data_IF_530732630350
#
_entry.id   IF_530732630350
#
_cell.length_a   1.000
_cell.length_b   1.000
_cell.length_c   1.000
_cell.angle_alpha   90.00
_cell.angle_beta   90.00
_cell.angle_gamma   90.00
#
_symmetry.space_group_name_H-M   'P 1'
#
loop_
_entity.id
_entity.type
_entity.pdbx_description
1 polymer ?
#
# COMPACT_ATOMS: atom_id res chain seq x y z
N UNK A 1 1.78 16.22 6.58
CA UNK A 1 0.81 17.16 5.71
C UNK A 1 1.55 16.89 4.34
N UNK A 2 1.21 16.97 3.08
CA UNK A 2 2.13 17.24 1.76
C UNK A 2 2.47 18.45 1.71
N UNK A 3 1.95 19.56 2.19
CA UNK A 3 2.64 21.06 1.90
C UNK A 3 3.40 21.12 2.84
N UNK A 4 3.49 20.60 4.06
CA UNK A 4 4.56 20.45 5.26
C UNK A 4 5.85 20.26 4.47
N UNK A 5 5.50 19.10 3.99
CA UNK A 5 6.92 18.49 3.79
C UNK A 5 7.53 18.99 2.20
N UNK A 6 6.56 19.56 1.32
CA UNK A 6 7.16 20.84 0.03
C UNK A 6 8.14 21.84 0.95
N UNK A 7 7.73 22.58 1.84
CA UNK A 7 8.13 23.45 2.60
C UNK A 7 9.09 23.10 3.08
N UNK A 8 9.57 22.11 3.57
CA UNK A 8 10.71 21.59 4.59
C UNK A 8 11.47 20.68 3.52
N UNK A 9 11.45 21.36 2.12
CA UNK A 9 12.06 20.29 0.93
C UNK A 9 12.92 21.36 0.01
N UNK A 10 11.36 22.71 0.28
CA UNK A 10 12.44 23.69 -0.55
C UNK A 10 13.22 24.87 0.87
N UNK A 11 13.42 24.55 1.75
CA UNK A 11 14.39 24.91 2.99
C UNK A 11 15.55 24.57 2.89
N UNK A 12 15.40 23.24 2.85
CA UNK A 12 16.88 22.12 2.53
C UNK A 12 17.24 22.56 1.66
N UNK A 13 16.79 22.63 0.26
CA UNK A 13 17.03 22.69 -0.94
C UNK A 13 18.11 23.94 -0.90
N UNK A 14 17.44 24.90 -0.60
CA UNK A 14 17.93 26.60 -0.56
C UNK A 14 18.46 27.01 0.83
N UNK A 15 19.15 25.60 1.40
CA UNK A 15 20.61 25.61 2.01
C UNK A 15 19.74 26.57 3.32
N UNK A 16 18.49 26.81 3.95
CA UNK A 16 18.07 27.19 4.69
C UNK A 16 17.98 26.29 6.09
N UNK A 17 18.18 25.16 5.89
CA UNK A 17 18.23 24.37 6.51
C UNK A 17 19.57 23.32 6.12
N UNK A 18 20.54 22.88 7.24
CA UNK A 18 21.52 22.35 7.42
C UNK A 18 21.56 20.97 7.63
N UNK A 19 20.76 20.70 8.57
CA UNK A 19 19.95 19.03 8.73
C UNK A 19 18.88 18.97 9.02
N UNK A 20 18.53 17.87 8.68
CA UNK A 20 17.41 17.11 9.01
C UNK A 20 17.63 15.61 9.38
N UNK A 21 16.51 15.40 10.39
CA UNK A 21 16.68 13.91 11.29
C UNK A 21 14.97 13.70 10.70
N UNK A 22 14.87 12.74 10.18
CA UNK A 22 13.43 12.04 9.31
C UNK A 22 13.53 9.94 9.63
N UNK A 23 12.39 10.12 9.16
CA UNK A 23 12.18 8.50 8.93
C UNK A 23 12.95 8.09 7.53
N UNK A 24 12.59 6.61 7.22
CA UNK A 24 12.75 6.21 6.23
C UNK A 24 12.38 6.19 5.01
N UNK A 25 10.63 6.56 5.75
CA UNK A 25 9.79 7.15 4.18
C UNK A 25 9.64 8.61 3.77
N UNK A 26 10.38 9.45 4.81
CA UNK A 26 10.45 10.56 4.90
C UNK A 26 11.94 10.28 3.00
N UNK A 27 13.01 10.11 3.63
CA UNK A 27 14.23 9.81 3.30
C UNK A 27 14.08 9.28 1.28
N UNK A 28 13.03 8.49 1.27
CA UNK A 28 12.71 7.48 -0.14
C UNK A 28 11.69 8.37 -0.70
N UNK A 29 10.83 8.81 -0.15
CA UNK A 29 9.82 9.49 -1.08
C UNK A 29 9.74 11.56 -1.53
N UNK A 30 11.33 12.02 -1.64
CA UNK A 30 11.33 13.16 -1.61
C UNK A 30 13.01 12.88 -2.26
N UNK A 31 13.34 13.95 -3.58
CA UNK A 31 14.80 14.01 -4.09
C UNK A 31 15.25 15.51 -3.12
N UNK A 32 15.62 14.76 -2.18
CA UNK A 32 16.53 15.92 -1.41
C UNK A 32 18.25 14.91 -1.13
N UNK A 33 18.98 15.26 -1.92
CA UNK A 33 20.35 15.33 -1.93
C UNK A 33 21.08 15.73 -0.94
N UNK A 34 22.21 15.42 -0.17
CA UNK A 34 22.52 15.81 0.69
C UNK A 34 24.40 15.36 0.92
N UNK A 35 25.53 16.50 1.14
CA UNK A 35 26.36 15.75 1.25
C UNK A 35 26.93 14.85 1.98
N UNK A 36 25.93 14.27 2.91
CA UNK A 36 26.29 13.38 3.94
C UNK A 36 24.76 12.81 4.32
N UNK A 37 24.83 11.82 4.71
CA UNK A 37 23.89 10.66 4.76
C UNK A 37 24.37 9.66 5.67
N UNK A 38 23.28 10.22 6.99
CA UNK A 38 23.98 9.65 8.52
C UNK A 38 22.71 8.68 8.48
N UNK A 39 22.76 7.14 8.58
CA UNK A 39 22.04 6.21 9.09
C UNK A 39 22.36 5.80 10.55
N UNK A 40 21.30 6.32 11.83
CA UNK A 40 21.45 6.00 13.06
C UNK A 40 20.98 4.53 13.34
N UNK A 41 20.57 3.93 12.50
CA UNK A 41 20.20 2.62 12.90
C UNK A 41 20.43 1.73 11.65
N UNK A 42 20.53 0.52 11.64
CA UNK A 42 20.68 -0.42 10.20
C UNK A 42 19.24 -1.35 10.14
N UNK A 43 18.74 -1.54 11.27
CA UNK A 43 17.38 -2.01 11.16
C UNK A 43 16.21 -1.06 11.69
N UNK A 44 15.32 -1.80 11.08
CA UNK A 44 13.90 -1.06 10.88
C UNK A 44 12.45 -2.26 11.80
N UNK A 45 11.76 -1.55 12.54
CA UNK A 45 10.89 -1.94 12.87
C UNK A 45 9.69 -2.45 11.70
N UNK A 46 9.62 -3.63 11.53
CA UNK A 46 8.73 -4.33 10.98
C UNK A 46 7.65 -5.30 12.05
N UNK A 47 6.36 -6.09 10.85
CA UNK A 47 5.20 -6.11 12.10
C UNK A 47 5.37 -7.22 12.87
N UNK A 48 6.90 -8.08 12.79
CA UNK A 48 7.23 -9.03 13.38
C UNK A 48 8.17 -8.86 14.35
N UNK A 49 9.10 -7.63 14.64
CA UNK A 49 10.22 -7.03 15.02
C UNK A 49 10.91 -6.28 14.60
N UNK A 50 12.29 -6.13 15.18
CA UNK A 50 13.24 -5.24 14.30
C UNK A 50 13.96 -6.54 13.23
N UNK A 51 14.16 -5.80 12.23
CA UNK A 51 14.58 -6.20 11.33
C UNK A 51 15.93 -5.37 10.54
N UNK A 52 16.38 -6.47 9.35
CA UNK A 52 17.75 -5.42 9.10
C UNK A 52 17.28 -4.56 7.60
N UNK A 53 17.64 -3.45 7.63
CA UNK A 53 17.40 -2.92 6.37
C UNK A 53 17.82 -3.94 5.17
N UNK A 54 16.82 -3.76 4.22
CA UNK A 54 17.04 -4.38 2.78
C UNK A 54 18.34 -3.44 2.27
N UNK A 55 19.10 -4.48 1.38
CA UNK A 55 19.68 -3.65 0.49
C UNK A 55 19.43 -2.32 -0.15
N UNK A 56 18.97 -2.85 -1.17
CA UNK A 56 17.99 -1.75 -2.03
C UNK A 56 17.27 -0.95 -1.26
N UNK A 57 16.87 -0.72 0.34
CA UNK A 57 16.74 0.41 0.66
C UNK A 57 17.36 1.20 1.06
N UNK A 58 18.58 0.51 1.49
CA UNK A 58 19.84 0.99 2.38
C UNK A 58 20.29 1.60 1.16
N UNK A 59 20.82 1.32 -0.20
CA UNK A 59 21.42 2.03 -1.29
C UNK A 59 20.56 3.07 -1.66
N UNK A 60 19.04 3.50 -1.90
CA UNK A 60 18.25 4.07 -2.04
C UNK A 60 18.37 5.42 -1.34
N UNK A 61 18.62 4.89 0.26
CA UNK A 61 19.24 6.27 1.32
C UNK A 61 20.43 6.57 0.96
N UNK A 62 20.95 5.83 0.70
CA UNK A 62 22.81 5.98 0.30
C UNK A 62 23.01 7.02 -0.80
N UNK A 63 22.22 6.12 -1.79
CA UNK A 63 22.08 7.33 -2.81
C UNK A 63 21.13 8.95 -3.22
N UNK A 64 21.29 9.17 -2.15
CA UNK A 64 20.99 10.98 -1.49
C UNK A 64 22.26 11.33 -1.21
N UNK A 65 23.22 10.71 -1.22
CA UNK A 65 24.81 11.19 -0.34
C UNK A 65 25.68 11.76 -1.99
N UNK A 66 26.18 12.68 -1.89
CA UNK A 66 26.70 13.70 -2.93
C UNK A 66 25.38 14.74 -3.86
N UNK A 67 25.68 15.67 -4.04
CA UNK A 67 25.40 16.21 -4.79
C UNK A 67 25.30 16.77 -5.91
N UNK A 68 25.28 16.50 -7.04
CA UNK A 68 25.81 16.26 -8.29
C UNK A 68 25.86 17.47 -8.98
N UNK A 69 26.82 17.71 -9.35
CA UNK A 69 27.55 19.06 -9.70
C UNK A 69 28.16 20.30 -8.72
N UNK A 70 27.75 19.95 -7.36
CA UNK A 70 28.20 20.68 -6.57
C UNK A 70 29.06 19.73 -5.50
N UNK A 71 29.33 18.64 -5.38
CA UNK A 71 30.44 17.98 -4.47
C UNK A 71 30.98 16.33 -5.43
N UNK A 72 32.11 16.57 -4.78
CA UNK A 72 33.28 15.97 -5.55
C UNK A 72 33.11 14.13 -5.00
N UNK A 73 32.41 14.65 -3.61
CA UNK A 73 32.38 12.97 -3.15
C UNK A 73 30.86 13.02 -2.29
N UNK A 74 30.19 11.90 -2.17
CA UNK A 74 28.89 11.94 -0.91
C UNK A 74 29.65 11.31 0.15
N UNK A 75 28.96 11.37 1.77
CA UNK A 75 30.02 10.46 2.55
C UNK A 75 28.41 9.58 3.27
N UNK A 76 28.41 8.84 3.37
CA UNK A 76 27.41 8.00 4.08
C UNK A 76 27.85 7.51 5.62
N UNK A 77 27.52 7.77 6.68
CA UNK A 77 27.70 7.56 7.67
C UNK A 77 27.25 6.32 8.50
N UNK A 78 27.45 4.97 8.94
CA UNK A 78 26.62 3.95 9.59
C UNK A 78 26.93 4.36 10.93
N UNK A 79 25.72 4.24 11.84
CA UNK A 79 26.12 4.20 13.66
C UNK A 79 25.76 2.15 13.35
N UNK A 80 27.09 1.79 13.37
CA UNK A 80 26.62 0.06 13.95
C UNK A 80 26.91 0.18 15.64
N UNK A 81 25.72 -1.07 16.33
CA UNK A 81 25.75 -1.31 17.98
C UNK A 81 26.23 -2.69 17.55
N UNK A 82 27.13 -3.26 18.24
CA UNK A 82 27.60 -4.23 17.66
C UNK A 82 27.08 -5.63 18.69
N UNK A 83 25.77 -5.54 19.42
CA UNK A 83 25.37 -5.56 20.26
C UNK A 83 23.79 -6.20 19.48
N UNK A 84 23.95 -5.37 18.09
CA UNK A 84 22.28 -5.77 17.68
C UNK A 84 22.83 -5.90 15.81
N UNK A 85 23.73 -5.45 15.30
CA UNK A 85 23.88 -5.56 14.01
C UNK A 85 25.57 -6.61 14.52
N UNK A 86 25.79 -7.71 13.32
CA UNK A 86 26.61 -8.27 13.00
C UNK A 86 27.46 -8.22 11.99
N UNK A 87 29.01 -7.89 11.88
CA UNK A 87 29.76 -7.70 10.83
C UNK A 87 28.99 -7.88 9.56
N UNK A 88 29.27 -9.52 9.44
CA UNK A 88 28.50 -9.97 8.43
C UNK A 88 27.05 -9.35 7.70
N UNK A 89 26.37 -8.86 8.82
CA UNK A 89 24.87 -7.80 8.06
C UNK A 89 25.82 -6.66 7.52
N UNK A 90 26.42 -6.30 8.31
CA UNK A 90 27.05 -4.77 7.41
C UNK A 90 27.85 -4.85 5.82
N UNK A 91 28.41 -5.81 5.84
CA UNK A 91 29.21 -6.48 4.63
C UNK A 91 28.07 -6.31 3.69
N UNK A 92 27.02 -7.53 3.97
CA UNK A 92 26.07 -7.81 3.38
C UNK A 92 25.15 -6.48 2.84
N UNK A 93 24.82 -5.52 3.97
CA UNK A 93 24.28 -3.82 3.01
C UNK A 93 25.43 -3.49 2.11
N UNK A 94 26.66 -3.76 2.41
CA UNK A 94 27.99 -2.59 1.97
C UNK A 94 27.89 -3.19 0.76
N UNK A 95 28.63 -4.64 0.14
CA UNK A 95 28.61 -5.30 -0.88
C UNK A 95 27.61 -6.20 -1.45
N UNK A 96 26.65 -6.53 -0.49
CA UNK A 96 25.88 -7.86 -0.95
C UNK A 96 24.80 -8.07 -2.51
N UNK A 97 24.64 -8.68 -2.78
CA UNK A 97 23.26 -8.35 -4.08
C UNK A 97 22.20 -7.57 -3.77
N UNK A 98 21.35 -6.89 -4.27
CA UNK A 98 20.21 -5.77 -4.04
C UNK A 98 18.80 -7.05 -4.06
N UNK A 99 18.52 -7.21 -2.96
CA UNK A 99 17.15 -8.24 -3.35
C UNK A 99 16.30 -7.84 -4.94
N UNK A 100 15.64 -8.87 -5.28
CA UNK A 100 14.99 -9.15 -6.24
C UNK A 100 13.64 -8.47 -5.94
N UNK A 101 13.75 -7.45 -7.05
CA UNK A 101 11.76 -6.93 -7.32
C UNK A 101 10.68 -8.08 -7.34
N UNK A 102 9.87 -7.95 -7.09
CA UNK A 102 9.01 -9.35 -6.98
C UNK A 102 7.77 -8.52 -7.14
N UNK A 103 7.00 -8.72 -8.47
CA UNK A 103 5.92 -8.94 -8.64
C UNK A 103 4.79 -8.85 -6.97
N UNK A 104 4.08 -7.82 -6.52
CA UNK A 104 2.96 -7.75 -6.04
C UNK A 104 1.58 -7.75 -6.65
N UNK A 105 1.56 -8.25 -7.72
CA UNK A 105 0.11 -8.01 -8.63
C UNK A 105 -0.46 -8.39 -8.13
N UNK A 106 -1.55 -8.18 -7.22
CA UNK A 106 -3.06 -7.96 -6.22
C UNK A 106 -4.05 -7.48 -7.86
N UNK A 107 -4.87 -8.13 -7.81
CA UNK A 107 -6.14 -7.85 -8.65
C UNK A 107 -7.18 -6.86 -7.90
N UNK A 108 -6.92 -6.26 -6.79
CA UNK A 108 -8.25 -5.94 -6.30
C UNK A 108 -9.41 -5.54 -7.16
N UNK A 109 -10.09 -5.24 -6.51
CA UNK A 109 -12.10 -5.31 -7.56
C UNK A 109 -12.10 -3.91 -8.29
N UNK A 110 -11.45 -2.91 -7.63
CA UNK A 110 -11.08 -1.87 -8.36
C UNK A 110 -10.43 -1.10 -9.40
N UNK A 111 -9.18 -2.26 -8.69
CA UNK A 111 -8.09 -2.48 -10.33
C UNK A 111 -9.19 -3.15 -11.56
N UNK A 112 -9.51 -4.21 -11.07
CA UNK A 112 -10.39 -4.86 -12.22
C UNK A 112 -11.58 -4.01 -13.16
N UNK A 113 -12.34 -3.19 -12.19
CA UNK A 113 -13.10 -2.46 -13.16
C UNK A 113 -12.62 -1.31 -13.82
N UNK A 114 -11.51 -0.48 -12.89
CA UNK A 114 -10.59 0.36 -13.54
C UNK A 114 -9.95 -0.16 -15.18
N UNK A 115 -9.26 -1.61 -15.02
CA UNK A 115 -8.99 -1.63 -16.22
C UNK A 115 -10.28 -2.08 -17.27
N UNK A 116 -11.11 -3.09 -16.76
CA UNK A 116 -12.25 -3.34 -17.42
C UNK A 116 -13.03 -1.68 -17.98
N UNK A 117 -12.89 -0.90 -17.11
CA UNK A 117 -13.09 0.50 -18.37
C UNK A 117 -12.49 0.91 -19.26
N UNK A 118 -10.84 0.68 -19.36
CA UNK A 118 -10.15 0.94 -20.29
C UNK A 118 -10.03 0.24 -21.14
N UNK A 119 -10.06 -1.28 -20.92
CA UNK A 119 -9.83 -2.51 -21.92
C UNK A 119 -11.08 -3.38 -22.23
N UNK A 120 -12.09 -3.04 -21.71
CA UNK A 120 -13.51 -4.02 -22.00
C UNK A 120 -13.18 -5.45 -21.89
N UNK A 121 -13.58 -6.24 -22.61
CA UNK A 121 -12.91 -7.40 -22.88
C UNK A 121 -11.82 -8.16 -22.86
N UNK A 122 -11.50 -7.40 -23.29
CA UNK A 122 -9.38 -7.62 -24.21
C UNK A 122 -8.56 -7.49 -22.49
N UNK A 123 -9.33 -7.26 -21.34
CA UNK A 123 -8.49 -7.00 -20.24
C UNK A 123 -7.67 -8.34 -19.76
N UNK A 124 -8.52 -9.82 -20.05
CA UNK A 124 -7.10 -11.14 -19.59
C UNK A 124 -6.06 -10.85 -20.83
N UNK A 125 -5.96 -10.09 -21.66
CA UNK A 125 -5.07 -10.31 -22.24
C UNK A 125 -3.69 -9.11 -22.44
N UNK A 126 -4.07 -8.53 -21.60
CA UNK A 126 -3.03 -7.37 -20.26
C UNK A 126 -2.64 -8.14 -19.46
N UNK A 127 -2.64 -9.74 -18.80
CA UNK A 127 -2.19 -10.68 -17.80
C UNK A 127 -1.23 -10.79 -18.05
N UNK A 128 -0.74 -11.61 -19.45
CA UNK A 128 0.18 -11.66 -20.40
C UNK A 128 2.13 -10.75 -20.00
N UNK A 129 1.39 -9.17 -20.58
CA UNK A 129 1.83 -8.21 -20.20
C UNK A 129 2.28 -7.83 -19.09
N UNK A 130 1.59 -8.38 -17.81
CA UNK A 130 1.86 -7.81 -16.84
C UNK A 130 3.83 -8.61 -16.00
N UNK A 131 4.59 -8.06 -15.03
CA UNK A 131 5.34 -8.22 -14.44
C UNK A 131 5.23 -9.68 -13.60
N UNK A 132 3.76 -9.88 -12.88
CA UNK A 132 3.68 -10.84 -12.40
C UNK A 132 3.93 -11.99 -13.45
N UNK A 133 3.05 -12.08 -14.59
CA UNK A 133 3.12 -12.94 -15.67
C UNK A 133 4.24 -13.32 -15.91
N UNK A 134 5.35 -12.51 -16.10
CA UNK A 134 7.06 -12.67 -16.79
C UNK A 134 7.29 -13.44 -15.30
N UNK A 135 7.58 -13.18 -14.14
CA UNK A 135 8.47 -13.91 -12.93
C UNK A 135 7.66 -15.05 -12.74
N UNK A 136 6.38 -15.51 -13.03
CA UNK A 136 5.85 -17.11 -12.72
C UNK A 136 5.65 -17.37 -13.52
N UNK A 137 5.37 -18.86 -13.80
CA UNK A 137 5.43 -19.85 -14.57
C UNK A 137 4.75 -21.25 -13.80
N UNK A 138 3.97 -21.99 -15.17
CA UNK A 138 3.58 -23.14 -14.65
C UNK A 138 1.99 -22.67 -13.90
N UNK A 139 1.83 -23.52 -12.64
CA UNK A 139 0.76 -23.27 -12.10
C UNK A 139 0.11 -22.53 -11.31
N UNK A 140 0.78 -21.39 -11.33
CA UNK A 140 1.22 -20.39 -10.35
C UNK A 140 0.67 -19.11 -11.40
N UNK A 141 1.10 -19.15 -12.61
CA UNK A 141 0.85 -18.32 -13.46
C UNK A 141 -1.04 -18.42 -14.26
N UNK A 142 -1.01 -19.76 -13.85
CA UNK A 142 -2.48 -20.65 -14.37
C UNK A 142 -3.95 -20.02 -13.25
N UNK A 143 -3.11 -19.69 -12.11
CA UNK A 143 -3.75 -19.83 -11.00
C UNK A 143 -4.23 -17.82 -10.66
N UNK A 144 -2.95 -17.54 -11.09
CA UNK A 144 -3.11 -15.87 -11.11
C UNK A 144 -4.73 -15.66 -12.04
N UNK A 145 -4.43 -15.94 -13.58
CA UNK A 145 -5.14 -15.82 -14.53
C UNK A 145 -6.66 -16.63 -14.28
N UNK A 146 -6.83 -17.48 -13.82
CA UNK A 146 -8.18 -18.23 -12.90
C UNK A 146 -9.16 -16.95 -12.09
N UNK A 147 -7.86 -16.75 -11.35
CA UNK A 147 -8.49 -15.63 -9.95
C UNK A 147 -9.17 -14.59 -10.69
N UNK A 148 -7.98 -13.64 -11.58
CA UNK A 148 -8.69 -12.81 -12.13
C UNK A 148 -9.95 -12.94 -13.06
N UNK A 149 -10.44 -14.32 -14.36
CA UNK A 149 -11.36 -14.84 -14.43
C UNK A 149 -13.21 -14.63 -13.45
N UNK A 150 -12.45 -15.82 -12.20
CA UNK A 150 -13.19 -15.53 -10.86
C UNK A 150 -14.20 -14.21 -10.77
N UNK A 151 -13.15 -12.94 -10.55
CA UNK A 151 -13.36 -12.16 -10.18
C UNK A 151 -14.23 -11.47 -11.01
N UNK A 152 -14.08 -11.35 -12.34
CA UNK A 152 -14.55 -10.44 -13.50
C UNK A 152 -15.93 -11.47 -14.03
N UNK A 153 -16.57 -12.77 -13.68
CA UNK A 153 -17.42 -13.63 -13.65
C UNK A 153 -18.38 -13.12 -12.12
N UNK A 154 -17.95 -12.92 -11.00
CA UNK A 154 -18.28 -12.59 -10.23
C UNK A 154 -18.85 -10.79 -10.81
N UNK A 155 -18.19 -10.08 -11.00
CA UNK A 155 -18.15 -8.72 -10.95
C UNK A 155 -19.44 -8.95 -12.19
N UNK A 156 -19.90 -9.76 -13.27
CA UNK A 156 -20.77 -10.06 -14.07
C UNK A 156 -22.09 -10.24 -13.21
N UNK A 157 -22.27 -11.50 -12.76
CA UNK A 157 -23.43 -11.84 -11.91
C UNK A 157 -24.10 -10.73 -10.79
N UNK A 158 -23.04 -9.96 -10.21
CA UNK A 158 -23.25 -8.56 -8.86
C UNK A 158 -23.59 -7.34 -10.03
N UNK A 159 -24.05 -7.53 -11.11
CA UNK A 159 -24.47 -6.55 -12.36
C UNK A 159 -23.62 -5.36 -12.45
N UNK A 160 -22.35 -5.20 -12.08
CA UNK A 160 -20.97 -4.48 -12.70
C UNK A 160 -20.94 -4.47 -13.72
N UNK A 161 -20.71 -5.12 -14.80
CA UNK A 161 -20.00 -5.46 -16.13
C UNK A 161 -21.17 -5.62 -16.89
N UNK A 162 -21.12 -4.77 -17.96
CA UNK A 162 -22.06 -5.69 -19.00
C UNK A 162 -20.63 -6.34 -20.28
N UNK A 163 -21.17 -7.01 -21.13
CA UNK A 163 -20.32 -7.63 -21.96
C UNK A 163 -19.05 -7.06 -22.60
N UNK A 164 -19.17 -5.61 -22.54
CA UNK A 164 -18.46 -4.40 -23.07
C UNK A 164 -17.93 -3.23 -22.27
N UNK A 165 -18.13 -2.94 -21.42
CA UNK A 165 -18.57 -1.97 -20.61
C UNK A 165 -18.72 -2.10 -19.17
N UNK A 166 -18.50 -1.33 -18.33
CA UNK A 166 -18.90 -1.26 -16.85
C UNK A 166 -20.43 -0.60 -16.98
N UNK A 167 -21.36 -1.01 -15.96
CA UNK A 167 -22.65 -0.37 -15.52
C UNK A 167 -22.70 1.01 -14.72
N UNK A 168 -23.47 1.45 -14.26
CA UNK A 168 -23.36 2.59 -13.39
C UNK A 168 -23.44 2.59 -12.41
N UNK A 169 -23.59 1.24 -11.59
CA UNK A 169 -23.51 0.11 -10.83
C UNK A 169 -21.62 -0.13 -10.61
N UNK A 170 -20.91 -0.33 -11.60
CA UNK A 170 -19.82 -0.57 -11.73
C UNK A 170 -18.81 0.91 -11.94
N UNK A 171 -19.84 1.70 -12.44
CA UNK A 171 -18.70 3.16 -12.42
C UNK A 171 -18.91 3.61 -11.02
N UNK A 172 -19.91 3.56 -10.09
CA UNK A 172 -19.84 4.00 -9.06
C UNK A 172 -18.38 3.06 -8.51
N UNK A 173 -18.17 1.84 -8.07
CA UNK A 173 -17.32 0.97 -7.77
C UNK A 173 -16.24 1.22 -7.92
N UNK A 174 -16.09 1.40 -9.15
CA UNK A 174 -14.79 1.86 -10.25
C UNK A 174 -13.77 3.28 -9.23
N UNK A 175 -14.91 4.48 -8.54
CA UNK A 175 -14.21 5.42 -8.13
C UNK A 175 -13.98 5.06 -6.20
N UNK A 176 -14.48 4.00 -5.98
CA UNK A 176 -14.10 3.57 -4.40
C UNK A 176 -12.67 2.49 -4.79
N UNK A 177 -11.69 3.40 -3.45
CA UNK A 177 -11.03 2.45 -3.20
C UNK A 177 -10.71 1.60 -2.10
N UNK A 178 -10.79 0.53 -1.61
CA UNK A 178 -10.94 -0.19 -0.57
C UNK A 178 -12.72 -0.70 -0.51
N UNK A 179 -12.67 -2.01 0.22
CA UNK A 179 -14.23 -1.99 0.51
C UNK A 179 -15.49 -1.85 -1.02
N UNK A 180 -14.51 -1.43 -1.75
CA UNK A 180 -15.48 -1.12 -3.46
C UNK A 180 -16.89 -2.35 -3.72
N UNK A 181 -16.97 -3.30 -3.31
CA UNK A 181 -18.40 -4.05 -3.47
C UNK A 181 -19.10 -3.76 -2.43
N UNK A 182 -18.43 -4.18 -0.91
CA UNK A 182 -19.36 -2.95 -0.19
C UNK A 182 -19.90 -2.11 -0.03
N UNK A 183 -19.34 -1.21 0.06
CA UNK A 183 -19.73 0.71 -0.26
C UNK A 183 -20.58 0.31 -1.41
N UNK A 184 -20.65 -0.27 -2.23
CA UNK A 184 -21.44 0.02 -3.55
C UNK A 184 -22.69 -0.28 -3.53
N UNK A 185 -22.76 -2.47 -2.69
CA UNK A 185 -23.50 -2.79 -2.57
C UNK A 185 -24.78 -1.79 -1.48
N UNK A 186 -23.79 -1.45 -0.44
CA UNK A 186 -24.82 -0.84 0.40
C UNK A 186 -25.40 0.72 -0.21
N UNK A 187 -24.92 1.30 -0.75
CA UNK A 187 -25.29 2.39 -2.07
C UNK A 187 -26.62 1.76 -2.73
N UNK A 188 -26.22 1.15 -3.60
CA UNK A 188 -27.31 0.80 -4.79
C UNK A 188 -28.06 0.10 -4.20
N UNK A 189 -28.34 -0.74 -2.97
CA UNK A 189 -29.17 -0.92 -2.22
C UNK A 189 -30.23 -0.95 -1.08
N UNK A 190 -29.61 1.20 -1.25
CA UNK A 190 -30.73 1.89 -0.55
C UNK A 190 -30.19 2.07 0.82
N UNK A 191 -29.20 0.82 0.88
CA UNK A 191 -28.99 0.60 2.59
C UNK A 191 -28.49 1.93 3.60
N UNK A 192 -27.91 2.64 3.23
CA UNK A 192 -27.45 3.78 4.09
C UNK A 192 -28.37 5.35 3.90
N UNK A 193 -29.87 4.84 3.00
CA UNK A 193 -30.81 5.90 3.03
C UNK A 193 -31.52 5.79 4.71
N UNK A 194 -31.69 6.79 5.27
CA UNK A 194 -32.22 7.20 6.51
C UNK A 194 -31.07 6.45 7.49
N UNK A 195 -30.14 6.81 7.73
CA UNK A 195 -29.44 6.21 8.57
C UNK A 195 -28.90 8.33 8.80
N UNK A 196 -28.78 8.10 10.35
CA UNK A 196 -28.63 9.11 10.70
C UNK A 196 -26.74 9.41 11.08
N UNK A 197 -26.10 10.38 11.21
CA UNK A 197 -24.50 10.28 11.35
C UNK A 197 -23.90 9.77 12.86
N UNK A 198 -24.67 9.63 13.72
CA UNK A 198 -23.79 8.74 14.35
C UNK A 198 -23.98 6.99 13.87
N UNK A 199 -25.05 6.58 13.29
CA UNK A 199 -25.29 4.98 12.07
C UNK A 199 -24.15 5.60 11.31
N UNK A 200 -24.26 5.87 10.35
CA UNK A 200 -23.03 6.73 9.38
C UNK A 200 -21.75 6.19 9.80
N UNK A 201 -21.29 6.87 11.14
CA UNK A 201 -19.85 7.06 11.73
C UNK A 201 -19.54 5.57 12.35
N UNK A 202 -20.61 4.78 12.65
CA UNK A 202 -20.85 3.54 13.29
C UNK A 202 -19.99 2.80 12.03
N UNK A 203 -21.80 2.43 11.16
CA UNK A 203 -20.52 1.61 10.33
C UNK A 203 -19.59 2.11 9.27
N UNK A 204 -19.34 3.33 9.24
CA UNK A 204 -18.00 3.54 8.89
C UNK A 204 -16.69 3.05 9.61
N UNK A 205 -16.74 3.34 10.47
CA UNK A 205 -15.98 2.44 11.58
C UNK A 205 -16.05 1.05 11.99
N UNK A 206 -17.08 0.00 11.71
CA UNK A 206 -17.10 -1.27 11.41
C UNK A 206 -16.55 -1.66 9.70
N UNK A 207 -16.83 -1.21 9.06
CA UNK A 207 -15.72 -1.26 7.47
C UNK A 207 -14.37 -1.28 7.58
N UNK A 208 -13.81 -0.19 8.64
CA UNK A 208 -12.79 -0.02 8.13
C UNK A 208 -11.93 -0.53 9.40
N UNK A 209 -12.58 -1.20 10.38
CA UNK A 209 -11.77 -2.15 11.41
C UNK A 209 -11.09 -3.54 11.15
N UNK A 210 -9.62 -2.99 11.66
CA UNK A 210 -8.92 -4.32 11.37
C UNK A 210 -8.67 -4.95 12.66
N UNK A 211 -9.29 -6.32 13.34
CA UNK A 211 -8.89 -6.95 14.36
C UNK A 211 -7.47 -6.95 14.37
N UNK A 212 -6.92 -7.23 15.90
CA UNK A 212 -5.48 -6.90 16.10
C UNK A 212 -5.24 -8.56 15.78
N UNK A 213 -4.08 -9.42 14.86
CA UNK A 213 -3.67 -10.41 15.04
C UNK A 213 -3.75 -11.43 16.36
N UNK A 214 -3.79 -10.64 17.38
CA UNK A 214 -3.74 -11.18 18.81
C UNK A 214 -4.29 -10.75 19.66
N UNK A 215 -5.83 -10.04 19.31
CA UNK A 215 -6.89 -9.54 19.63
C UNK A 215 -8.13 -10.26 20.65
N UNK A 216 -7.73 -10.90 21.86
CA UNK A 216 -8.85 -12.48 22.56
C UNK A 216 -9.84 -11.72 21.76
N UNK A 217 -11.19 -12.43 21.73
CA UNK A 217 -12.43 -12.28 22.07
C UNK A 217 -13.17 -11.25 22.63
N UNK A 218 -13.70 -9.97 21.79
CA UNK A 218 -14.28 -8.51 21.96
C UNK A 218 -14.97 -8.99 23.50
N UNK A 219 -14.68 -8.14 24.43
CA UNK A 219 -15.64 -8.01 25.97
C UNK A 219 -16.77 -7.71 25.04
N UNK A 220 -18.21 -8.44 25.49
CA UNK A 220 -19.29 -8.14 24.92
C UNK A 220 -19.35 -6.79 25.39
N UNK A 221 -19.77 -6.18 25.20
CA UNK A 221 -20.07 -4.53 26.11
C UNK A 221 -21.66 -4.50 25.67
N UNK A 222 -22.64 -4.11 26.44
CA UNK A 222 -24.04 -3.75 25.93
C UNK A 222 -24.06 -2.79 25.00
N UNK A 223 -24.65 -3.79 23.78
CA UNK A 223 -24.87 -2.87 22.56
C UNK A 223 -26.20 -2.29 23.07
N UNK A 224 -26.63 -0.95 22.62
CA UNK A 224 -27.60 -0.15 22.48
C UNK A 224 -28.77 -0.97 22.04
N UNK A 225 -29.92 -0.99 22.02
CA UNK A 225 -31.09 -1.80 21.29
C UNK A 225 -31.27 -1.51 20.10
N UNK A 226 -30.76 0.09 19.75
CA UNK A 226 -30.54 0.58 18.07
C UNK A 226 -29.59 0.03 17.34
N UNK A 227 -28.06 -0.38 18.14
CA UNK A 227 -27.04 -0.81 17.59
C UNK A 227 -27.14 -2.60 17.29
N UNK A 228 -28.24 -2.93 18.42
CA UNK A 228 -28.63 -4.68 17.88
C UNK A 228 -29.18 -4.50 17.02
N UNK A 229 -30.39 -3.91 16.96
CA UNK A 229 -31.21 -3.58 15.72
C UNK A 229 -30.47 -3.41 13.62
N UNK A 230 -29.43 -2.68 14.00
CA UNK A 230 -28.90 -2.19 12.75
C UNK A 230 -28.22 -3.21 12.47
N UNK A 231 -27.51 -4.18 13.03
CA UNK A 231 -26.41 -5.19 13.37
C UNK A 231 -27.55 -6.11 12.21
N UNK A 232 -29.16 -6.48 13.23
CA UNK A 232 -29.41 -7.53 12.62
C UNK A 232 -30.00 -7.21 11.24
N UNK A 233 -30.25 -5.61 10.60
CA UNK A 233 -31.19 -5.72 9.33
C UNK A 233 -29.77 -5.63 8.20
N UNK A 234 -29.12 -6.25 8.74
CA UNK A 234 -27.34 -6.04 7.47
C UNK A 234 -26.82 -7.52 7.49
N UNK A 235 -27.63 -8.58 8.53
CA UNK A 235 -27.01 -9.95 7.98
C UNK A 235 -28.52 -10.76 7.06
#
# INVERSE_FOLDING_TARGET
LPTMKEVIERCFASRLLKLIVTTETFALGINMPARSVVLDTLKKRSGGGFELLRRRDFLQMAGRAGRRGMDEAGFVYLRVNPMHVSVSEVEHLLHGTPEPVHSRFNTTYATLLNLYRRHGPSLLEIFPKTLYYFQTTGPRRQAGLDLMQRKLELLRLLGYLTPTALTPKGEFGAWLYGHELLLTELHTGKRLEGLGMPELALLACAIVFEPKPKAGPAKSHRVSKRLASLCARGA
#
